data_IF_517691614609
#
_entry.id   IF_517691614609
#
_cell.length_a   1.000
_cell.length_b   1.000
_cell.length_c   1.000
_cell.angle_alpha   90.00
_cell.angle_beta   90.00
_cell.angle_gamma   90.00
#
_symmetry.space_group_name_H-M   'P 1'
#
loop_
_entity.id
_entity.type
_entity.pdbx_description
1 polymer ?
#
# COMPACT_ATOMS: atom_id res chain seq x y z
N UNK A 1 24.89 -25.36 9.43
CA UNK A 1 25.30 -24.21 8.53
C UNK A 1 25.15 -24.26 7.03
N UNK A 2 23.94 -23.43 6.82
CA UNK A 2 24.11 -24.34 4.81
C UNK A 2 25.07 -23.47 4.31
N UNK A 3 25.79 -23.83 3.51
CA UNK A 3 27.03 -23.37 2.33
C UNK A 3 25.67 -22.89 1.59
N UNK A 4 25.59 -21.54 1.43
CA UNK A 4 25.19 -21.01 -0.48
C UNK A 4 25.98 -21.48 -1.31
N UNK A 5 25.57 -21.90 -2.30
CA UNK A 5 25.75 -22.65 -3.74
C UNK A 5 26.20 -21.30 -4.28
N UNK A 6 27.58 -21.38 -4.87
CA UNK A 6 28.07 -19.83 -5.73
C UNK A 6 26.69 -19.73 -6.94
N UNK A 7 26.59 -18.32 -7.17
CA UNK A 7 26.18 -18.13 -8.21
C UNK A 7 26.46 -18.12 -9.13
N UNK A 8 25.79 -18.52 -10.68
CA UNK A 8 25.91 -19.21 -11.69
C UNK A 8 26.37 -18.00 -12.48
N UNK A 9 28.09 -17.73 -12.87
CA UNK A 9 28.50 -16.90 -14.26
C UNK A 9 28.03 -16.52 -15.27
N UNK A 10 27.54 -15.39 -15.03
CA UNK A 10 26.19 -15.28 -16.38
C UNK A 10 27.89 -15.03 -17.89
N UNK A 11 27.72 -15.54 -18.79
CA UNK A 11 28.53 -15.50 -20.26
C UNK A 11 28.97 -14.20 -20.67
N UNK A 12 30.24 -14.20 -21.02
CA UNK A 12 30.75 -12.40 -21.52
C UNK A 12 29.97 -11.94 -22.95
N UNK A 13 29.39 -12.84 -23.61
CA UNK A 13 28.74 -12.46 -24.86
C UNK A 13 27.38 -12.17 -24.69
N UNK A 14 26.72 -12.61 -23.26
CA UNK A 14 25.52 -12.17 -23.13
C UNK A 14 25.32 -10.71 -22.26
N UNK A 15 26.80 -10.01 -21.16
CA UNK A 15 27.60 -9.11 -21.01
C UNK A 15 27.71 -8.21 -22.33
N UNK A 16 27.98 -8.04 -23.67
CA UNK A 16 28.45 -8.10 -24.83
C UNK A 16 27.00 -7.00 -25.59
N UNK A 17 26.25 -8.23 -25.25
CA UNK A 17 24.71 -7.97 -25.95
C UNK A 17 24.26 -6.85 -25.29
N UNK A 18 24.19 -7.25 -23.67
CA UNK A 18 23.80 -5.85 -23.01
C UNK A 18 24.26 -4.35 -23.21
N UNK A 19 25.47 -4.82 -23.07
CA UNK A 19 26.71 -3.15 -23.59
C UNK A 19 26.46 -2.79 -24.81
N UNK A 20 25.48 -3.37 -25.70
CA UNK A 20 25.18 -2.75 -27.16
C UNK A 20 24.18 -2.46 -27.49
N UNK A 21 22.84 -3.15 -26.92
CA UNK A 21 21.86 -2.70 -27.00
C UNK A 21 21.31 -1.76 -25.64
N UNK A 22 22.24 -1.15 -24.55
CA UNK A 22 21.83 -0.19 -23.80
C UNK A 22 22.57 0.98 -24.23
N UNK A 23 23.40 0.67 -25.61
CA UNK A 23 24.23 1.98 -26.62
C UNK A 23 23.52 2.76 -27.40
N UNK A 24 22.37 2.30 -27.77
CA UNK A 24 21.77 2.53 -29.20
C UNK A 24 19.66 3.33 -28.50
N UNK A 25 21.04 4.59 -27.79
CA UNK A 25 18.89 5.31 -28.10
C UNK A 25 17.67 4.79 -27.15
N UNK A 26 17.61 4.23 -26.25
CA UNK A 26 16.49 3.88 -25.13
C UNK A 26 16.33 5.67 -24.66
N UNK A 27 15.18 6.37 -24.72
CA UNK A 27 14.70 7.31 -24.55
C UNK A 27 14.39 6.97 -23.33
N UNK A 28 14.60 6.17 -22.40
CA UNK A 28 14.20 5.28 -21.17
C UNK A 28 14.73 6.18 -19.99
N UNK A 29 14.20 6.23 -18.76
CA UNK A 29 14.34 6.34 -17.64
C UNK A 29 15.15 5.57 -17.09
N UNK A 30 16.56 6.22 -16.52
CA UNK A 30 17.42 5.26 -16.27
C UNK A 30 17.19 4.50 -14.83
N UNK A 31 16.29 5.04 -14.24
CA UNK A 31 16.15 4.46 -12.98
C UNK A 31 15.23 3.55 -12.69
N UNK A 32 13.71 3.56 -13.55
CA UNK A 32 12.67 2.77 -13.95
C UNK A 32 12.86 1.82 -15.12
N UNK A 33 13.50 2.24 -16.55
CA UNK A 33 13.47 1.52 -17.81
C UNK A 33 12.03 1.79 -18.83
N UNK A 34 11.25 2.54 -17.91
CA UNK A 34 10.16 3.18 -18.90
C UNK A 34 10.79 4.08 -19.87
N UNK A 35 9.67 4.05 -20.72
CA UNK A 35 10.05 4.80 -22.05
C UNK A 35 8.62 6.18 -21.43
N UNK A 36 8.27 5.62 -21.04
CA UNK A 36 6.45 6.63 -20.61
C UNK A 36 7.09 7.92 -19.59
N UNK A 37 6.25 8.77 -20.36
CA UNK A 37 7.15 10.45 -20.33
C UNK A 37 5.96 11.18 -19.46
N UNK A 38 5.44 10.71 -19.08
CA UNK A 38 3.91 11.06 -18.52
C UNK A 38 4.26 12.34 -16.94
N UNK A 39 3.96 13.29 -17.60
CA UNK A 39 4.59 14.32 -16.31
C UNK A 39 3.74 14.15 -14.92
N UNK A 40 2.40 13.53 -15.11
CA UNK A 40 1.68 13.51 -13.98
C UNK A 40 1.64 12.07 -12.99
N UNK A 41 2.28 11.09 -13.89
CA UNK A 41 2.83 10.18 -13.38
C UNK A 41 3.91 9.75 -13.19
N UNK A 42 4.89 10.45 -13.40
CA UNK A 42 6.36 10.09 -13.09
C UNK A 42 7.35 11.62 -12.84
N UNK A 43 6.94 12.67 -12.95
CA UNK A 43 7.42 14.02 -12.90
C UNK A 43 8.01 14.31 -13.86
N UNK A 44 8.47 15.32 -14.57
CA UNK A 44 9.16 15.57 -15.25
C UNK A 44 10.86 15.22 -15.52
N UNK A 45 10.78 14.61 -16.86
CA UNK A 45 12.07 13.66 -17.25
C UNK A 45 12.99 14.71 -17.44
N UNK A 46 14.05 14.79 -16.07
CA UNK A 46 15.41 15.31 -16.36
C UNK A 46 16.50 14.71 -17.09
N UNK A 47 17.30 15.50 -18.22
CA UNK A 47 18.22 14.68 -18.87
C UNK A 47 19.27 14.56 -17.86
N UNK A 48 20.44 14.08 -17.82
CA UNK A 48 21.92 13.79 -17.09
C UNK A 48 22.50 14.00 -17.72
N UNK A 49 23.70 15.37 -18.32
CA UNK A 49 24.34 15.60 -19.69
C UNK A 49 25.57 14.64 -19.00
N UNK A 50 25.90 14.69 -17.95
CA UNK A 50 27.26 13.77 -17.72
C UNK A 50 27.13 12.48 -18.03
N UNK A 51 25.86 11.50 -18.03
CA UNK A 51 25.83 10.39 -17.88
C UNK A 51 25.25 10.05 -19.40
N UNK A 52 24.65 11.04 -20.40
CA UNK A 52 23.96 10.93 -21.44
C UNK A 52 22.42 10.46 -21.07
N UNK A 53 22.16 10.31 -20.28
CA UNK A 53 20.59 9.49 -19.97
C UNK A 53 19.81 10.63 -19.08
N UNK A 54 18.44 10.02 -19.54
CA UNK A 54 17.48 10.97 -18.91
C UNK A 54 16.74 10.02 -17.72
N UNK A 55 16.52 10.88 -16.74
CA UNK A 55 15.75 10.51 -15.58
C UNK A 55 14.23 11.34 -15.11
N UNK A 56 13.15 10.06 -14.48
CA UNK A 56 11.94 11.05 -14.35
C UNK A 56 12.55 11.79 -12.54
N UNK A 57 11.61 12.71 -12.55
CA UNK A 57 11.99 13.10 -11.37
C UNK A 57 11.78 12.67 -10.24
N UNK A 58 10.79 11.84 -10.29
CA UNK A 58 10.27 11.47 -8.82
C UNK A 58 11.01 10.36 -8.90
N UNK A 59 11.28 9.33 -10.10
CA UNK A 59 12.16 8.13 -10.05
C UNK A 59 13.55 8.76 -9.23
N UNK A 60 14.37 9.76 -9.49
CA UNK A 60 15.44 10.82 -9.52
C UNK A 60 15.24 11.06 -7.16
N UNK A 61 13.51 11.64 -7.19
CA UNK A 61 13.59 12.13 -5.84
C UNK A 61 13.32 10.46 -5.14
N UNK A 62 12.85 9.26 -5.44
CA UNK A 62 13.24 7.62 -4.43
C UNK A 62 14.89 7.56 -4.94
N UNK A 63 15.52 7.72 -5.86
CA UNK A 63 16.88 6.97 -6.04
C UNK A 63 18.05 7.54 -5.19
N UNK A 64 17.65 7.83 -3.76
CA UNK A 64 18.37 8.28 -3.21
C UNK A 64 18.39 6.35 -2.52
N UNK A 65 19.96 5.79 -3.10
CA UNK A 65 19.72 4.19 -2.49
C UNK A 65 19.26 3.91 -1.33
N UNK A 66 19.82 5.42 -0.31
CA UNK A 66 19.55 4.87 1.23
C UNK A 66 18.01 5.13 1.50
N UNK A 67 17.10 5.49 0.73
CA UNK A 67 15.85 5.41 0.83
C UNK A 67 14.94 4.29 0.35
N UNK A 68 15.39 3.94 -0.45
CA UNK A 68 15.04 2.49 -1.30
C UNK A 68 15.83 1.44 -0.33
N UNK A 69 16.77 1.88 0.15
CA UNK A 69 17.34 0.79 1.22
C UNK A 69 16.53 0.67 2.93
N UNK A 70 16.02 1.74 3.24
CA UNK A 70 15.08 1.76 4.48
C UNK A 70 13.62 1.43 4.08
N UNK A 71 13.14 1.44 2.36
CA UNK A 71 11.94 0.78 2.60
C UNK A 71 12.00 -0.30 1.97
N UNK A 72 12.89 -0.86 1.51
CA UNK A 72 13.34 -2.93 1.24
C UNK A 72 13.52 -3.27 2.48
N UNK A 73 13.94 -2.40 3.63
CA UNK A 73 14.44 -2.91 5.07
C UNK A 73 12.67 -3.35 5.33
N UNK A 74 12.24 -1.71 5.56
CA UNK A 74 10.80 -1.63 6.23
C UNK A 74 9.69 -2.50 6.01
N UNK A 75 9.42 -2.75 4.10
CA UNK A 75 8.61 -3.54 3.82
C UNK A 75 8.95 -5.21 3.60
N UNK A 76 10.68 -5.69 3.55
CA UNK A 76 11.11 -7.07 3.72
C UNK A 76 10.44 -7.50 2.22
N UNK A 77 10.74 -8.84 2.12
CA UNK A 77 10.41 -9.37 0.51
C UNK A 77 9.30 -9.52 0.35
N UNK A 78 8.19 -9.50 1.07
CA UNK A 78 6.66 -10.01 0.86
C UNK A 78 6.05 -8.75 0.20
N UNK A 79 6.17 -7.81 1.16
CA UNK A 79 6.05 -6.18 0.31
C UNK A 79 6.55 -5.04 -0.21
N UNK A 80 8.13 -5.58 -0.58
CA UNK A 80 8.55 -4.35 -0.86
C UNK A 80 8.32 -4.53 -2.61
N UNK A 81 7.84 -3.71 -3.32
CA UNK A 81 7.47 -3.58 -4.44
C UNK A 81 7.51 -2.34 -5.19
N UNK A 82 7.40 -2.16 -6.65
CA UNK A 82 7.47 -0.57 -7.29
C UNK A 82 5.80 0.32 -6.59
N UNK A 83 5.44 1.14 -6.27
CA UNK A 83 4.88 2.22 -5.62
C UNK A 83 3.81 2.69 -6.89
N UNK A 84 4.54 2.61 -7.68
CA UNK A 84 3.53 3.59 -9.02
C UNK A 84 3.14 1.94 -9.99
N UNK A 85 3.59 0.84 -10.17
CA UNK A 85 2.92 0.15 -11.49
C UNK A 85 2.55 -1.59 -10.23
N UNK A 86 2.98 -1.01 -8.84
CA UNK A 86 2.36 -2.59 -8.05
C UNK A 86 2.71 -3.57 -8.78
N UNK A 87 3.99 -3.57 -9.18
CA UNK A 87 5.09 -4.79 -10.27
C UNK A 87 5.78 -5.09 -8.38
N UNK A 88 6.10 -6.41 -8.33
CA UNK A 88 7.07 -6.91 -7.18
C UNK A 88 8.23 -7.61 -8.05
N UNK A 89 7.86 -8.32 -8.88
CA UNK A 89 9.02 -9.42 -9.18
C UNK A 89 10.15 -8.84 -9.82
N UNK A 90 9.79 -7.96 -11.48
CA UNK A 90 10.74 -6.74 -11.70
C UNK A 90 11.25 -6.29 -10.77
N UNK A 91 10.40 -5.60 -9.93
CA UNK A 91 11.28 -4.54 -9.40
C UNK A 91 12.37 -5.02 -8.21
N UNK A 92 11.94 -5.94 -7.76
CA UNK A 92 12.96 -6.75 -6.62
C UNK A 92 13.88 -7.39 -7.34
N UNK A 93 14.12 -7.45 -8.81
CA UNK A 93 15.24 -8.31 -9.02
C UNK A 93 16.14 -7.13 -9.62
N UNK A 94 15.13 -5.94 -10.03
CA UNK A 94 16.72 -4.65 -10.47
C UNK A 94 16.85 -3.87 -9.31
N UNK A 95 16.44 -4.14 -8.21
CA UNK A 95 16.68 -3.63 -6.65
C UNK A 95 18.26 -4.40 -6.15
N UNK A 96 17.75 -5.56 -6.63
CA UNK A 96 18.62 -6.72 -6.34
C UNK A 96 19.98 -6.24 -7.12
N UNK A 97 20.36 -6.42 -8.09
CA UNK A 97 21.12 -6.03 -9.62
C UNK A 97 21.65 -4.28 -9.11
N UNK A 98 20.87 -3.41 -8.29
CA UNK A 98 21.68 -1.78 -7.81
C UNK A 98 22.35 -2.13 -6.46
N UNK A 99 22.19 -3.59 -6.02
CA UNK A 99 22.84 -3.58 -4.72
C UNK A 99 22.24 -3.35 -3.38
N UNK A 100 20.29 -3.13 -3.83
CA UNK A 100 20.04 -3.35 -2.37
C UNK A 100 19.27 -4.60 -1.76
N UNK A 101 19.34 -4.72 -0.18
CA UNK A 101 19.48 -5.54 0.55
C UNK A 101 17.68 -5.83 0.72
N UNK A 102 16.99 -7.13 0.37
CA UNK A 102 16.21 -7.22 0.34
C UNK A 102 15.88 -8.54 1.83
N UNK A 103 15.58 -7.95 2.56
CA UNK A 103 14.98 -8.92 3.88
C UNK A 103 14.49 -9.85 3.87
N UNK A 104 14.77 -11.14 3.59
CA UNK A 104 13.42 -12.07 3.62
C UNK A 104 12.64 -12.31 5.89
N UNK A 105 11.72 -11.40 5.55
CA UNK A 105 10.80 -11.02 6.50
C UNK A 105 9.49 -10.55 6.65
N UNK A 106 8.52 -10.58 7.45
CA UNK A 106 7.31 -9.73 7.14
C UNK A 106 7.82 -8.62 6.93
N UNK A 107 6.72 -7.36 6.88
CA UNK A 107 7.03 -6.04 7.09
C UNK A 107 7.19 -5.21 8.51
N UNK A 108 7.74 -4.44 8.89
CA UNK A 108 7.79 -4.15 9.80
C UNK A 108 6.73 -3.84 10.55
N UNK A 109 5.22 -3.24 10.05
CA UNK A 109 4.39 -3.20 10.36
C UNK A 109 3.46 -4.40 10.82
N UNK A 110 3.98 -5.33 10.19
CA UNK A 110 3.10 -6.40 10.32
C UNK A 110 4.02 -7.42 11.84
N UNK A 111 5.08 -6.62 12.39
CA UNK A 111 5.96 -7.24 13.70
C UNK A 111 4.60 -6.37 15.06
N UNK A 112 4.79 -5.31 14.62
CA UNK A 112 3.70 -4.10 15.56
C UNK A 112 3.27 -4.87 16.91
N UNK A 113 3.83 -4.54 18.03
CA UNK A 113 2.73 -5.34 19.33
C UNK A 113 1.12 -4.90 18.95
N UNK A 114 -0.29 -5.39 18.51
CA UNK A 114 -1.14 -5.08 18.56
C UNK A 114 -1.31 -4.48 17.15
N UNK A 115 -0.60 -4.64 16.14
CA UNK A 115 -0.63 -3.93 14.59
C UNK A 115 -2.42 -4.41 14.37
N UNK A 116 -2.71 -5.03 14.94
CA UNK A 116 -4.18 -5.60 14.85
C UNK A 116 -5.53 -5.35 15.56
N UNK A 117 -4.71 -4.61 17.12
CA UNK A 117 -5.70 -4.85 17.89
C UNK A 117 -6.71 -4.09 17.62
N UNK A 118 -6.73 -2.86 17.03
CA UNK A 118 -7.68 -2.11 16.69
C UNK A 118 -8.74 -2.78 15.80
N UNK A 119 -8.46 -3.50 14.81
CA UNK A 119 -9.06 -4.36 14.00
C UNK A 119 -10.34 -5.29 14.73
N UNK A 120 -9.91 -5.79 15.66
CA UNK A 120 -10.75 -6.75 16.89
C UNK A 120 -11.64 -6.32 17.60
N UNK A 121 -11.30 -4.67 17.84
CA UNK A 121 -12.78 -3.88 18.46
C UNK A 121 -14.19 -4.17 17.62
N UNK A 122 -14.65 -4.83 18.25
CA UNK A 122 -16.49 -4.76 17.70
C UNK A 122 -16.90 -3.54 18.53
N UNK A 123 -17.12 -2.59 17.46
CA UNK A 123 -17.97 -1.33 17.94
C UNK A 123 -19.21 -1.49 19.39
N UNK A 124 -19.07 -0.87 20.17
CA UNK A 124 -19.76 -1.21 21.50
C UNK A 124 -20.62 -0.15 21.79
N UNK A 125 -20.61 0.98 20.93
CA UNK A 125 -21.24 2.01 21.89
C UNK A 125 -22.09 2.59 20.84
N UNK A 126 -23.66 3.33 21.42
CA UNK A 126 -24.36 3.71 21.27
C UNK A 126 -23.92 5.17 20.84
N UNK A 127 -24.26 5.90 19.21
CA UNK A 127 -24.73 7.05 19.36
C UNK A 127 -25.56 7.60 18.90
N UNK A 128 -26.98 7.21 19.75
CA UNK A 128 -27.96 7.62 19.48
C UNK A 128 -27.92 8.83 20.63
N UNK A 129 -29.27 9.67 20.14
CA UNK A 129 -29.26 11.04 21.14
C UNK A 129 -29.49 10.77 22.75
N UNK A 130 -30.25 9.86 22.54
CA UNK A 130 -31.37 9.12 24.38
C UNK A 130 -30.77 7.80 23.82
N UNK A 131 -29.84 7.03 24.48
CA UNK A 131 -29.65 5.50 24.83
C UNK A 131 -30.15 5.41 26.34
N UNK A 132 -31.24 4.09 26.36
CA UNK A 132 -31.74 3.60 27.43
C UNK A 132 -31.09 1.96 27.72
N UNK A 133 -29.80 1.90 27.53
CA UNK A 133 -29.27 0.80 27.60
C UNK A 133 -29.81 -0.38 28.42
N UNK A 134 -29.71 0.40 29.79
CA UNK A 134 -30.08 -0.48 31.08
C UNK A 134 -31.47 -0.90 30.95
N UNK A 135 -32.57 -0.71 30.40
CA UNK A 135 -34.39 -0.79 30.65
C UNK A 135 -34.70 -2.24 29.38
N UNK A 136 -33.93 -2.75 28.62
CA UNK A 136 -34.57 -3.74 27.85
C UNK A 136 -33.93 -5.29 28.30
N UNK A 137 -35.05 -5.86 27.91
CA UNK A 137 -34.81 -7.34 28.49
C UNK A 137 -34.57 -8.00 27.53
N UNK A 138 -34.60 -7.74 26.28
CA UNK A 138 -34.42 -8.65 24.99
C UNK A 138 -32.74 -8.05 24.75
N UNK A 139 -31.58 -9.20 24.58
CA UNK A 139 -30.61 -9.11 23.64
C UNK A 139 -30.24 -8.74 22.51
N UNK A 140 -31.41 -8.96 21.97
CA UNK A 140 -31.24 -8.70 20.36
C UNK A 140 -31.71 -7.05 19.62
N UNK A 141 -31.90 -6.62 20.79
CA UNK A 141 -32.11 -5.04 20.93
C UNK A 141 -31.34 -4.05 21.10
N UNK A 142 -30.12 -4.92 21.96
CA UNK A 142 -28.93 -4.24 22.39
C UNK A 142 -28.05 -4.51 21.39
N UNK A 143 -28.18 -5.16 20.37
CA UNK A 143 -27.30 -5.24 19.14
C UNK A 143 -27.07 -3.82 18.73
N UNK A 144 -25.81 -3.59 18.06
CA UNK A 144 -25.19 -2.09 17.58
C UNK A 144 -25.03 -2.57 16.10
N UNK A 145 -25.81 -1.62 15.54
CA UNK A 145 -25.70 -1.88 13.99
C UNK A 145 -25.14 -0.35 13.89
N UNK A 146 -24.21 -0.91 12.62
CA UNK A 146 -23.07 0.12 12.30
C UNK A 146 -23.27 0.99 10.63
N UNK A 147 -23.07 1.94 10.83
CA UNK A 147 -23.71 3.15 9.83
C UNK A 147 -23.25 2.47 8.32
N UNK A 148 -23.87 2.13 7.27
CA UNK A 148 -23.66 1.37 6.43
C UNK A 148 -22.57 2.22 4.98
N UNK A 149 -22.96 3.25 5.69
CA UNK A 149 -22.41 4.72 4.77
C UNK A 149 -20.75 4.97 5.25
N UNK A 150 -20.91 5.22 6.40
CA UNK A 150 -19.75 5.66 6.90
C UNK A 150 -18.82 4.36 7.99
N UNK A 151 -19.46 3.28 8.21
CA UNK A 151 -18.98 2.36 9.18
C UNK A 151 -18.61 3.29 10.78
N UNK A 152 -18.72 4.33 10.90
CA UNK A 152 -17.89 5.10 12.06
C UNK A 152 -18.95 5.56 13.24
N UNK A 153 -20.22 4.83 12.82
CA UNK A 153 -21.09 5.27 13.78
C UNK A 153 -21.95 4.05 14.27
N UNK A 154 -22.76 4.11 15.68
CA UNK A 154 -23.55 3.06 15.35
C UNK A 154 -24.50 3.23 16.22
N UNK A 155 -25.61 2.50 16.35
CA UNK A 155 -26.91 2.79 17.25
C UNK A 155 -27.21 1.09 17.60
N UNK A 156 -28.27 0.75 18.63
CA UNK A 156 -28.77 -0.13 19.19
C UNK A 156 -29.89 -0.40 18.29
N UNK A 157 -30.30 -1.15 17.94
CA UNK A 157 -31.78 -1.17 17.12
C UNK A 157 -32.94 -0.24 17.97
N UNK A 158 -33.03 -0.43 18.51
CA UNK A 158 -34.23 0.11 19.34
C UNK A 158 -34.14 2.09 19.78
N UNK A 159 -32.83 2.31 19.66
CA UNK A 159 -32.22 3.66 20.24
C UNK A 159 -32.88 4.59 18.67
N UNK A 160 -32.56 3.67 17.52
CA UNK A 160 -32.94 4.51 15.96
C UNK A 160 -33.74 3.72 15.66
N UNK A 161 -35.41 3.21 16.42
CA UNK A 161 -36.39 2.81 15.43
C UNK A 161 -36.43 1.89 14.75
N UNK A 162 -35.35 0.82 14.65
CA UNK A 162 -35.44 -0.08 14.00
C UNK A 162 -36.20 -1.62 13.98
N UNK A 163 -36.19 -2.15 13.24
CA UNK A 163 -37.11 -3.96 13.04
C UNK A 163 -35.84 -4.88 13.50
N UNK A 164 -36.10 -5.90 14.18
CA UNK A 164 -35.33 -7.19 14.35
C UNK A 164 -34.50 -7.46 13.01
N UNK A 165 -35.22 -7.35 11.94
CA UNK A 165 -35.30 -7.65 10.76
C UNK A 165 -33.98 -7.01 9.92
N UNK A 166 -34.23 -5.67 10.43
CA UNK A 166 -33.38 -4.57 9.72
C UNK A 166 -31.78 -5.19 10.04
N UNK A 167 -31.02 -4.67 8.77
CA UNK A 167 -29.89 -4.83 8.92
C UNK A 167 -28.86 -4.10 8.17
N UNK A 168 -29.89 -3.31 7.94
CA UNK A 168 -29.22 -1.69 6.82
C UNK A 168 -29.97 -0.44 7.73
N UNK A 169 -29.09 0.53 8.36
CA UNK A 169 -28.72 1.80 9.09
C UNK A 169 -28.17 2.53 8.54
N UNK A 170 -28.02 3.75 8.13
CA UNK A 170 -27.20 4.93 7.98
C UNK A 170 -28.00 6.47 9.61
N UNK A 171 -26.86 7.11 9.48
CA UNK A 171 -26.59 7.54 10.33
C UNK A 171 -27.36 8.68 9.85
N UNK A 172 -27.94 9.74 11.11
CA UNK A 172 -28.24 11.40 10.45
C UNK A 172 -26.99 12.17 9.64
N UNK A 173 -25.85 12.10 9.83
CA UNK A 173 -24.72 12.90 9.09
C UNK A 173 -24.67 12.40 7.61
N UNK A 174 -24.97 11.04 7.57
CA UNK A 174 -25.02 10.30 6.32
C UNK A 174 -26.66 10.15 5.40
N UNK A 175 -27.38 9.81 5.96
CA UNK A 175 -28.61 10.13 5.38
C UNK A 175 -28.66 10.95 4.57
N UNK A 176 -29.11 11.32 3.46
CA UNK A 176 -29.85 11.91 2.45
C UNK A 176 -30.78 13.42 2.79
N UNK A 177 -30.37 14.23 3.61
CA UNK A 177 -30.62 15.44 3.65
C UNK A 177 -31.97 15.66 2.57
N UNK A 178 -33.23 15.00 2.74
CA UNK A 178 -34.69 15.38 2.22
C UNK A 178 -34.76 16.77 2.37
N UNK A 179 -34.48 17.68 1.71
CA UNK A 179 -34.81 19.10 1.86
C UNK A 179 -36.15 18.91 1.17
N UNK A 180 -36.83 20.37 1.59
CA UNK A 180 -38.54 19.81 1.52
C UNK A 180 -38.79 20.99 0.09
#
# INVERSE_FOLDING_TARGET
MKKLKPKPKVPEESKRFFKKLIKQFCVCCALCGSCDDDPVILGDKVKVPELKRSVHYFCLSWSNFGLLQRQAHSSGLFFFRCTLCNNKDQFQEEMLRLGIHIPERDASWELETGAYSELLEVYRHCDAETCEFQSWSCFRYLEIIRCRLCGSRGTHRKCSGLRLETRDWASSSTSPKTSP
#
